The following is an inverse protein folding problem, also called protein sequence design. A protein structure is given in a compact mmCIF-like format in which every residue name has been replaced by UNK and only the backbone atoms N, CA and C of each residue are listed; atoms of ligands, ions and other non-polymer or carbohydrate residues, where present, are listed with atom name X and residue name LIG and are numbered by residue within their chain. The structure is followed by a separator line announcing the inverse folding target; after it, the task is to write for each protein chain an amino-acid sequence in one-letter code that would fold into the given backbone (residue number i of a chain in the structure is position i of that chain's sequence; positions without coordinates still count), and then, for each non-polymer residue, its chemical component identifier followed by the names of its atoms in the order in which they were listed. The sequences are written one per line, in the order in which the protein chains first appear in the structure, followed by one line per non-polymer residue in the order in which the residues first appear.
data_IF_487544300269
#
_entry.id   IF_487544300269
#
_cell.length_a   1.000
_cell.length_b   1.000
_cell.length_c   1.000
_cell.angle_alpha   90.00
_cell.angle_beta   90.00
_cell.angle_gamma   90.00
#
_symmetry.space_group_name_H-M   'P 1'
#
loop_
_entity.id
_entity.type
_entity.pdbx_description
1 polymer ?
#
# COMPACT_ATOMS: atom_id res chain seq x y z
N UNK A 1 22.56 -23.80 -22.85
CA UNK A 1 22.83 -22.84 -22.04
C UNK A 1 24.19 -22.63 -22.55
N UNK A 2 23.85 -20.90 -22.78
CA UNK A 2 25.45 -20.35 -23.70
C UNK A 2 25.62 -19.26 -22.19
N UNK A 3 27.38 -19.05 -22.90
CA UNK A 3 28.36 -18.68 -22.30
C UNK A 3 28.50 -17.41 -22.99
N UNK A 4 28.88 -16.13 -22.27
CA UNK A 4 29.37 -14.86 -22.72
C UNK A 4 29.92 -13.71 -21.83
N UNK A 5 30.41 -12.68 -22.35
CA UNK A 5 31.25 -11.70 -21.70
C UNK A 5 30.29 -10.63 -21.67
N UNK A 6 29.92 -9.97 -20.81
CA UNK A 6 29.24 -8.71 -20.28
C UNK A 6 29.93 -7.35 -20.84
N UNK A 7 29.82 -7.38 -22.07
CA UNK A 7 30.45 -6.60 -22.98
C UNK A 7 30.12 -4.71 -22.43
N UNK A 8 28.72 -4.35 -22.22
CA UNK A 8 28.13 -3.14 -21.95
C UNK A 8 27.33 -3.35 -20.42
N UNK A 9 27.01 -2.17 -19.64
CA UNK A 9 26.11 -2.45 -18.59
C UNK A 9 25.98 -0.75 -18.53
N UNK A 10 24.33 -0.65 -17.77
CA UNK A 10 23.84 0.52 -17.60
C UNK A 10 23.36 0.14 -16.23
N UNK A 11 23.75 0.88 -14.85
CA UNK A 11 23.46 0.40 -14.03
C UNK A 11 21.94 1.83 -13.79
N UNK A 12 21.99 2.85 -14.24
CA UNK A 12 20.67 3.61 -13.87
C UNK A 12 19.34 2.86 -14.42
N UNK A 13 19.53 2.21 -15.88
CA UNK A 13 18.24 1.68 -16.49
C UNK A 13 18.62 0.10 -16.27
N UNK A 14 19.32 -0.68 -15.81
CA UNK A 14 19.50 -1.90 -15.20
C UNK A 14 19.73 -2.55 -16.47
N UNK A 15 20.13 -2.43 -17.52
CA UNK A 15 20.33 -3.31 -18.71
C UNK A 15 21.77 -3.08 -19.13
N UNK A 16 21.80 -4.54 -19.67
CA UNK A 16 23.18 -4.39 -20.67
C UNK A 16 23.39 -4.90 -21.99
N UNK A 17 24.49 -5.86 -22.60
CA UNK A 17 24.42 -6.77 -23.87
C UNK A 17 25.48 -7.52 -23.41
N UNK A 18 25.62 -8.93 -23.63
CA UNK A 18 25.80 -10.35 -24.01
C UNK A 18 27.01 -10.21 -24.88
N UNK A 19 27.76 -10.24 -25.05
CA UNK A 19 28.56 -10.81 -26.10
C UNK A 19 29.47 -12.48 -26.06
N UNK A 20 28.58 -13.28 -26.97
CA UNK A 20 29.03 -14.49 -26.79
C UNK A 20 29.26 -15.07 -27.98
N UNK A 21 30.50 -15.94 -28.70
CA UNK A 21 30.74 -16.22 -29.69
C UNK A 21 29.91 -18.16 -30.64
N UNK A 22 29.39 -17.80 -29.78
CA UNK A 22 28.23 -18.69 -30.15
C UNK A 22 27.26 -18.24 -30.65
N UNK A 23 26.68 -17.37 -30.66
CA UNK A 23 25.50 -16.22 -31.08
C UNK A 23 26.02 -14.87 -32.10
N UNK A 24 25.70 -14.85 -33.29
CA UNK A 24 25.66 -13.80 -34.20
C UNK A 24 25.51 -12.46 -33.53
N UNK A 25 24.64 -12.22 -32.85
CA UNK A 25 24.23 -10.89 -31.99
C UNK A 25 24.26 -10.89 -30.64
N UNK A 26 25.09 -9.51 -29.85
CA UNK A 26 25.31 -9.28 -28.63
C UNK A 26 23.29 -9.11 -28.02
N UNK A 27 23.38 -10.49 -27.27
CA UNK A 27 22.17 -10.77 -26.50
C UNK A 27 22.07 -9.52 -25.40
N UNK A 28 20.66 -9.31 -25.55
CA UNK A 28 19.97 -8.36 -24.36
C UNK A 28 19.98 -8.77 -22.84
N UNK A 29 20.42 -8.25 -22.04
CA UNK A 29 20.33 -8.48 -20.40
C UNK A 29 19.93 -7.62 -19.93
N UNK A 30 18.84 -7.98 -18.99
CA UNK A 30 17.82 -6.89 -18.16
C UNK A 30 18.30 -7.51 -16.63
N UNK A 31 18.20 -6.41 -15.62
CA UNK A 31 18.66 -6.90 -14.43
C UNK A 31 17.55 -7.70 -13.63
N UNK A 32 16.47 -7.76 -14.09
CA UNK A 32 15.54 -8.99 -13.61
C UNK A 32 16.21 -10.60 -13.90
N UNK A 33 16.67 -10.27 -15.01
CA UNK A 33 17.07 -12.03 -15.35
C UNK A 33 18.20 -12.34 -14.23
N UNK A 34 18.65 -11.17 -13.52
CA UNK A 34 19.97 -11.65 -12.74
C UNK A 34 19.22 -11.45 -11.17
N UNK A 35 17.83 -11.90 -10.72
CA UNK A 35 17.72 -11.46 -9.48
C UNK A 35 18.39 -12.36 -8.26
N UNK A 36 19.18 -13.32 -8.63
CA UNK A 36 19.48 -14.32 -7.56
C UNK A 36 21.36 -13.77 -7.54
N UNK A 37 22.19 -12.92 -8.29
CA UNK A 37 22.97 -12.72 -7.82
C UNK A 37 22.87 -11.94 -6.30
N UNK A 38 24.49 -11.99 -5.41
CA UNK A 38 24.82 -11.09 -4.20
C UNK A 38 25.07 -10.13 -4.95
N UNK A 39 25.76 -9.58 -6.16
CA UNK A 39 26.38 -8.11 -6.61
C UNK A 39 25.61 -8.06 -7.85
N UNK A 40 25.66 -6.63 -8.44
CA UNK A 40 25.35 -5.94 -9.54
C UNK A 40 26.09 -6.44 -10.85
N UNK A 41 25.91 -6.85 -12.19
CA UNK A 41 26.63 -7.21 -12.79
C UNK A 41 27.76 -6.10 -13.08
N UNK A 42 29.01 -6.36 -13.29
CA UNK A 42 29.79 -5.34 -14.34
C UNK A 42 30.47 -6.14 -15.69
N UNK A 43 30.73 -5.00 -16.61
CA UNK A 43 31.65 -5.27 -17.71
C UNK A 43 32.84 -5.87 -17.45
N UNK A 44 32.51 -7.08 -18.23
CA UNK A 44 33.55 -7.97 -18.27
C UNK A 44 33.28 -9.24 -17.61
N UNK A 45 32.33 -9.38 -16.40
CA UNK A 45 31.71 -10.54 -15.62
C UNK A 45 31.25 -11.49 -17.32
N UNK A 46 31.63 -12.53 -16.58
CA UNK A 46 31.23 -14.05 -17.60
C UNK A 46 29.96 -14.70 -17.01
N UNK A 47 28.80 -14.60 -18.61
CA UNK A 47 27.77 -14.79 -17.85
C UNK A 47 27.19 -16.37 -18.71
N UNK A 48 26.26 -16.75 -17.81
CA UNK A 48 25.98 -18.27 -18.20
C UNK A 48 24.33 -17.91 -18.59
N UNK A 49 23.68 -18.38 -20.01
CA UNK A 49 22.20 -17.64 -19.79
C UNK A 49 21.71 -18.69 -21.07
N UNK A 50 20.27 -18.71 -21.20
CA UNK A 50 19.39 -19.16 -21.74
C UNK A 50 18.88 -17.89 -22.75
N UNK A 51 18.52 -18.01 -24.24
CA UNK A 51 17.87 -17.39 -25.00
C UNK A 51 16.38 -17.41 -25.03
N UNK A 52 15.80 -16.09 -25.30
CA UNK A 52 14.54 -16.48 -25.19
C UNK A 52 14.27 -15.25 -26.24
N UNK A 53 13.03 -16.12 -27.13
CA UNK A 53 12.66 -14.91 -28.32
C UNK A 53 11.77 -14.06 -27.92
N UNK A 54 11.36 -13.04 -28.37
CA UNK A 54 10.31 -12.19 -27.33
C UNK A 54 9.20 -11.88 -28.95
N UNK A 55 8.16 -11.95 -28.58
CA UNK A 55 7.16 -12.04 -30.03
C UNK A 55 7.17 -10.49 -30.81
N UNK A 56 8.23 -9.55 -30.41
CA UNK A 56 8.72 -8.82 -31.63
C UNK A 56 9.93 -8.97 -32.62
N UNK A 57 10.38 -10.54 -32.42
CA UNK A 57 11.62 -10.98 -32.34
C UNK A 57 12.99 -10.35 -31.74
N UNK A 58 13.32 -9.87 -31.33
CA UNK A 58 14.60 -9.48 -30.77
C UNK A 58 14.64 -10.77 -29.72
N UNK A 59 15.43 -11.19 -29.27
CA UNK A 59 16.24 -12.04 -28.24
C UNK A 59 17.08 -11.88 -27.03
N UNK A 60 17.07 -12.07 -25.81
CA UNK A 60 17.01 -11.77 -24.35
C UNK A 60 17.46 -13.14 -23.60
N UNK A 61 18.40 -12.54 -23.24
CA UNK A 61 19.25 -13.44 -22.05
C UNK A 61 17.77 -13.50 -20.95
N UNK A 62 18.14 -15.07 -20.16
CA UNK A 62 16.71 -15.28 -19.61
C UNK A 62 17.63 -16.54 -18.75
N UNK A 63 17.97 -16.92 -17.48
CA UNK A 63 18.31 -17.53 -16.81
C UNK A 63 19.31 -17.23 -16.07
N UNK A 64 19.68 -16.12 -16.58
CA UNK A 64 21.17 -15.79 -16.32
C UNK A 64 22.15 -15.87 -14.84
N UNK A 65 23.20 -16.26 -14.98
CA UNK A 65 24.06 -16.87 -13.91
C UNK A 65 25.31 -15.76 -13.92
N UNK A 66 25.80 -15.60 -12.98
CA UNK A 66 27.20 -14.64 -13.18
C UNK A 66 28.60 -16.27 -12.50
N UNK A 67 29.85 -16.15 -13.21
CA UNK A 67 30.43 -17.03 -13.21
C UNK A 67 31.46 -16.10 -11.53
N UNK A 68 31.74 -16.88 -10.62
CA UNK A 68 32.27 -16.76 -10.06
C UNK A 68 31.17 -15.76 -8.31
N UNK A 69 29.86 -16.01 -9.01
CA UNK A 69 29.36 -15.05 -7.70
C UNK A 69 28.82 -15.99 -7.28
N UNK A 70 28.03 -16.38 -5.90
CA UNK A 70 27.48 -16.66 -5.14
C UNK A 70 26.15 -16.27 -5.73
N UNK A 71 25.13 -16.86 -5.41
CA UNK A 71 23.60 -17.16 -6.11
C UNK A 71 23.30 -16.79 -4.58
N UNK A 72 22.17 -15.45 -4.23
CA UNK A 72 22.19 -15.38 -2.96
C UNK A 72 20.78 -16.48 -2.88
N UNK A 73 20.96 -17.85 -1.76
CA UNK A 73 19.82 -18.09 -1.39
C UNK A 73 18.48 -17.71 -1.67
N UNK A 74 17.64 -17.99 -2.43
CA UNK A 74 16.28 -17.61 -2.30
C UNK A 74 15.74 -18.08 -0.93
N UNK A 75 16.00 -17.23 0.23
CA UNK A 75 15.19 -17.22 1.21
C UNK A 75 14.22 -16.67 1.03
N UNK A 76 12.87 -17.97 0.76
CA UNK A 76 12.00 -17.94 0.60
C UNK A 76 11.33 -17.00 2.33
N UNK A 77 11.31 -15.96 1.94
CA UNK A 77 10.35 -15.24 2.91
C UNK A 77 8.86 -15.64 2.87
N UNK A 78 8.35 -16.72 3.08
CA UNK A 78 7.11 -17.08 3.17
C UNK A 78 6.92 -15.91 4.23
N UNK A 79 6.57 -15.16 4.29
CA UNK A 79 5.66 -14.00 4.67
C UNK A 79 5.26 -13.04 3.50
N UNK A 80 4.60 -14.03 2.79
CA UNK A 80 3.29 -13.60 2.73
C UNK A 80 2.24 -13.38 3.57
N UNK A 81 2.41 -12.26 3.32
CA UNK A 81 0.68 -11.94 4.76
C UNK A 81 -0.34 -13.24 4.69
N UNK A 82 -0.79 -13.92 4.81
CA UNK A 82 -1.88 -14.61 4.98
C UNK A 82 -2.88 -13.27 4.51
N UNK A 83 -3.41 -13.33 3.14
CA UNK A 83 -4.52 -12.37 2.44
C UNK A 83 -5.43 -13.82 3.13
N UNK A 84 -6.12 -13.09 4.24
CA UNK A 84 -7.53 -13.60 4.80
C UNK A 84 -8.09 -13.12 3.40
N UNK A 85 -8.83 -14.18 2.57
CA UNK A 85 -9.54 -13.91 1.71
C UNK A 85 -11.05 -13.42 2.58
N UNK A 86 -11.32 -12.18 2.92
CA UNK A 86 -12.42 -11.75 3.07
C UNK A 86 -12.99 -12.03 2.15
N UNK A 87 -14.11 -13.29 2.90
CA UNK A 87 -15.18 -13.94 1.99
C UNK A 87 -16.46 -12.70 1.72
N UNK A 88 -16.12 -12.32 0.29
CA UNK A 88 -17.13 -11.31 -0.02
C UNK A 88 -18.37 -12.25 -0.16
N UNK A 89 -19.28 -11.29 0.81
CA UNK A 89 -20.86 -11.32 1.65
C UNK A 89 -21.17 -11.89 0.47
N UNK A 90 -21.76 -12.81 0.21
CA UNK A 90 -22.66 -12.69 -1.26
C UNK A 90 -23.74 -12.70 -0.98
N UNK A 91 -23.92 -11.14 -1.05
CA UNK A 91 -25.47 -10.61 -1.04
C UNK A 91 -26.67 -11.30 -1.57
N UNK A 92 -27.13 -12.17 -0.57
CA UNK A 92 -28.13 -12.84 -1.48
C UNK A 92 -29.62 -12.25 -0.92
N UNK A 93 -30.49 -11.91 -1.76
CA UNK A 93 -31.46 -11.08 -1.67
C UNK A 93 -32.30 -11.66 -0.23
N UNK A 94 -32.47 -12.90 -0.17
CA UNK A 94 -33.41 -14.32 0.20
C UNK A 94 -33.13 -13.39 2.09
N UNK A 95 -32.18 -12.99 2.51
CA UNK A 95 -31.32 -12.79 3.77
C UNK A 95 -31.75 -11.47 4.60
N UNK A 96 -31.68 -10.84 3.83
CA UNK A 96 -32.36 -9.31 3.51
C UNK A 96 -34.23 -8.87 3.73
N UNK A 97 -34.85 -10.29 3.21
CA UNK A 97 -36.16 -10.54 3.53
C UNK A 97 -36.36 -10.97 5.10
N UNK A 98 -35.79 -11.90 5.67
CA UNK A 98 -35.99 -12.84 6.63
C UNK A 98 -35.53 -11.59 8.14
N UNK A 99 -34.67 -10.78 7.80
CA UNK A 99 -34.27 -9.67 8.62
C UNK A 99 -35.41 -8.65 8.77
N UNK A 100 -35.34 -7.93 7.72
CA UNK A 100 -37.01 -6.76 7.95
C UNK A 100 -38.51 -8.27 8.30
N UNK A 101 -38.28 -9.19 8.14
CA UNK A 101 -39.58 -10.14 8.52
C UNK A 101 -39.90 -10.21 10.07
N UNK A 102 -38.37 -10.30 11.10
CA UNK A 102 -38.03 -10.36 12.06
C UNK A 102 -37.85 -8.87 12.61
N UNK A 103 -37.54 -7.95 12.19
CA UNK A 103 -37.70 -6.58 12.72
C UNK A 103 -39.45 -6.24 12.64
N UNK A 104 -40.18 -6.60 12.04
CA UNK A 104 -41.20 -6.24 11.80
C UNK A 104 -42.39 -6.87 13.11
N UNK A 105 -41.75 -7.71 13.19
CA UNK A 105 -42.61 -8.57 14.30
C UNK A 105 -42.38 -8.04 15.35
N UNK A 106 -41.42 -8.05 15.62
CA UNK A 106 -40.44 -7.30 17.33
C UNK A 106 -41.47 -6.07 16.96
N UNK A 107 -41.31 -5.25 16.56
CA UNK A 107 -41.82 -3.72 16.27
C UNK A 107 -43.39 -4.03 16.56
N UNK A 108 -44.10 -4.97 15.45
CA UNK A 108 -45.88 -4.96 16.24
C UNK A 108 -45.88 -5.57 17.35
N UNK A 109 -45.12 -6.46 17.88
CA UNK A 109 -45.46 -7.33 19.39
C UNK A 109 -45.46 -5.74 20.20
N UNK A 110 -44.51 -4.91 20.05
CA UNK A 110 -44.38 -4.11 21.26
C UNK A 110 -45.11 -2.98 21.16
N UNK A 111 -45.63 -2.48 19.87
CA UNK A 111 -46.99 -1.42 19.42
C UNK A 111 -48.30 -2.22 19.73
N UNK A 112 -48.40 -3.12 20.02
CA UNK A 112 -49.27 -3.99 20.58
C UNK A 112 -49.05 -4.08 22.22
N UNK A 113 -48.16 -3.94 22.74
CA UNK A 113 -48.11 -4.11 24.65
C UNK A 113 -47.79 -2.68 25.04
N UNK A 114 -47.67 -1.61 23.72
CA UNK A 114 -46.99 -0.43 24.28
C UNK A 114 -48.31 0.38 24.49
N UNK A 115 -48.94 -0.16 23.14
CA UNK A 115 -50.81 1.00 23.32
C UNK A 115 -51.70 1.00 23.98
N UNK A 116 -51.94 0.25 25.25
CA UNK A 116 -52.69 0.11 25.96
C UNK A 116 -53.01 0.44 27.24
N UNK A 117 -51.34 0.82 27.47
CA UNK A 117 -50.67 1.36 28.77
C UNK A 117 -50.39 2.97 29.02
N UNK A 118 -50.67 3.90 28.52
CA UNK A 118 -50.44 4.81 28.95
C UNK A 118 -51.51 5.80 29.47
N UNK A 119 -52.51 5.71 30.72
CA UNK A 119 -53.06 6.88 31.25
C UNK A 119 -51.88 7.56 32.27
N UNK A 120 -51.00 8.45 32.07
CA UNK A 120 -50.37 8.88 32.89
C UNK A 120 -49.69 10.44 32.69
N UNK A 121 -50.03 11.43 32.48
CA UNK A 121 -48.81 12.65 32.65
C UNK A 121 -48.93 13.23 34.07
N UNK A 122 -47.23 13.72 34.15
CA UNK A 122 -46.68 14.00 35.25
C UNK A 122 -46.79 15.37 34.51
N UNK A 123 -46.73 16.68 35.41
CA UNK A 123 -46.42 18.12 35.59
C UNK A 123 -45.71 18.61 35.73
N UNK A 124 -44.66 19.10 34.99
CA UNK A 124 -43.24 19.66 35.66
C UNK A 124 -43.04 21.05 36.05
N UNK A 125 -42.36 21.49 37.42
CA UNK A 125 -42.13 22.57 37.63
C UNK A 125 -40.47 23.39 37.11
N UNK A 126 -40.77 24.72 37.44
CA UNK A 126 -39.19 25.27 36.91
C UNK A 126 -38.13 25.43 37.46
N UNK A 127 -38.00 24.11 38.52
CA UNK A 127 -36.66 24.32 39.43
C UNK A 127 -35.89 23.48 38.69
N UNK A 128 -35.42 22.58 37.49
CA UNK A 128 -34.32 22.02 36.98
C UNK A 128 -33.85 22.87 36.12
N UNK A 129 -33.77 24.24 35.77
CA UNK A 129 -33.42 24.75 34.27
C UNK A 129 -31.95 25.29 34.42
N UNK A 130 -31.41 25.33 35.14
CA UNK A 130 -30.26 25.83 35.69
C UNK A 130 -28.71 25.16 35.66
N UNK A 131 -28.73 23.24 35.54
CA UNK A 131 -27.76 22.52 35.51
C UNK A 131 -27.53 22.27 33.89
N UNK A 132 -28.01 22.75 33.06
CA UNK A 132 -27.78 22.70 31.82
C UNK A 132 -27.24 23.82 30.69
N UNK A 133 -25.97 24.06 31.23
CA UNK A 133 -24.89 24.69 30.35
C UNK A 133 -24.30 24.06 29.70
N UNK A 134 -24.20 23.34 28.60
CA UNK A 134 -23.01 22.50 28.30
C UNK A 134 -22.17 23.59 27.58
N UNK A 135 -20.81 24.02 27.97
CA UNK A 135 -19.88 25.25 27.43
C UNK A 135 -19.54 24.50 26.35
N UNK A 136 -19.50 25.35 24.87
CA UNK A 136 -19.44 24.93 23.80
C UNK A 136 -18.03 25.10 23.51
N UNK A 137 -17.45 24.40 22.25
CA UNK A 137 -16.00 23.85 21.87
C UNK A 137 -15.23 23.34 22.72
N UNK A 138 -14.51 22.56 22.33
CA UNK A 138 -13.37 21.66 21.69
C UNK A 138 -13.69 19.95 21.07
N UNK A 139 -14.19 20.04 19.95
CA UNK A 139 -14.18 18.73 19.31
C UNK A 139 -13.49 19.03 17.90
N UNK A 140 -12.24 19.68 17.92
CA UNK A 140 -11.35 19.50 16.48
C UNK A 140 -9.83 19.50 17.18
N UNK A 141 -9.75 19.15 18.42
CA UNK A 141 -8.32 18.86 18.87
C UNK A 141 -7.58 17.55 19.08
N UNK A 142 -8.49 16.49 19.08
CA UNK A 142 -7.87 15.09 19.20
C UNK A 142 -6.70 14.54 17.82
N UNK A 143 -6.84 15.52 16.72
CA UNK A 143 -5.71 14.77 15.87
C UNK A 143 -4.44 15.27 15.51
N UNK A 144 -4.63 16.70 16.02
CA UNK A 144 -3.03 17.73 15.92
C UNK A 144 -2.28 17.21 16.60
N UNK A 145 -2.69 16.75 18.27
CA UNK A 145 -1.32 16.48 19.61
C UNK A 145 -0.49 15.73 19.50
N UNK A 146 -0.23 14.92 18.31
CA UNK A 146 0.45 13.62 17.92
C UNK A 146 1.95 13.85 17.26
N UNK A 147 1.94 14.92 16.52
CA UNK A 147 2.85 14.86 15.17
C UNK A 147 4.32 16.15 15.91
N UNK A 148 5.43 15.40 16.42
CA UNK A 148 6.72 16.52 16.61
C UNK A 148 7.36 16.09 15.41
N UNK A 149 8.50 17.42 15.42
CA UNK A 149 9.64 17.17 14.20
C UNK A 149 10.67 16.16 14.76
N UNK A 150 10.65 14.98 14.18
CA UNK A 150 11.54 13.66 14.78
C UNK A 150 12.95 13.57 13.91
N UNK A 151 13.25 14.29 12.74
CA UNK A 151 14.43 14.33 11.98
C UNK A 151 13.69 13.62 10.55
N UNK A 152 12.62 13.21 10.32
CA UNK A 152 12.11 12.47 9.24
C UNK A 152 11.85 13.28 7.77
N UNK A 153 12.29 13.04 6.84
CA UNK A 153 12.52 14.45 6.00
C UNK A 153 11.67 13.15 4.73
N UNK A 154 11.19 12.47 4.52
CA UNK A 154 11.02 12.11 3.34
C UNK A 154 9.33 11.23 3.43
N UNK A 155 8.51 10.90 2.02
CA UNK A 155 7.11 10.17 2.35
C UNK A 155 6.69 9.00 2.69
N UNK A 156 8.24 8.34 2.44
CA UNK A 156 7.79 6.58 2.62
C UNK A 156 7.79 6.14 4.22
N UNK A 157 8.28 7.85 4.96
CA UNK A 157 8.40 7.31 6.77
C UNK A 157 7.34 7.93 7.44
N UNK A 158 5.76 8.84 6.76
CA UNK A 158 4.92 9.43 6.86
C UNK A 158 3.47 8.12 7.20
N UNK A 159 3.00 7.96 8.33
CA UNK A 159 1.94 7.46 8.61
C UNK A 159 0.72 7.73 8.03
N UNK A 160 0.33 9.16 7.61
CA UNK A 160 -0.65 9.53 7.56
C UNK A 160 -0.39 10.98 6.59
N UNK A 161 -0.95 11.75 5.39
CA UNK A 161 -1.33 13.04 5.17
C UNK A 161 -1.45 14.31 5.79
N UNK A 162 -1.94 14.34 6.88
CA UNK A 162 -2.19 15.35 8.05
C UNK A 162 -1.06 15.15 8.95
N UNK A 163 -0.10 13.81 9.35
CA UNK A 163 1.12 13.93 9.57
C UNK A 163 2.11 14.55 8.46
N UNK A 164 1.89 13.84 7.48
CA UNK A 164 2.93 14.65 6.52
C UNK A 164 3.21 16.45 5.92
N UNK A 165 1.41 16.66 6.21
CA UNK A 165 1.11 18.51 6.03
C UNK A 165 1.86 18.70 7.52
N UNK A 166 1.98 18.79 8.38
CA UNK A 166 2.36 19.30 9.97
C UNK A 166 3.81 19.17 9.51
N UNK A 167 4.18 17.94 9.04
CA UNK A 167 5.95 18.19 8.62
C UNK A 167 6.37 19.32 7.79
N UNK A 168 5.54 19.72 6.72
CA UNK A 168 6.11 20.59 5.65
C UNK A 168 6.26 22.24 6.53
N UNK A 169 4.76 22.00 7.36
CA UNK A 169 4.60 23.67 8.02
C UNK A 169 5.40 23.86 9.11
N UNK A 170 5.62 23.14 10.01
CA UNK A 170 5.97 22.66 11.26
C UNK A 170 7.56 22.51 11.26
N UNK A 171 8.15 21.94 10.57
CA UNK A 171 9.43 21.12 10.84
C UNK A 171 10.36 21.87 9.28
N UNK A 172 11.73 21.79 10.02
CA UNK A 172 12.87 22.29 9.40
C UNK A 172 13.11 21.15 8.38
N UNK A 173 13.84 21.10 7.38
CA UNK A 173 14.07 20.42 6.07
C UNK A 173 13.64 19.30 5.63
N UNK A 174 12.48 19.71 5.37
CA UNK A 174 11.18 18.21 5.11
C UNK A 174 11.66 18.35 2.75
N UNK A 175 11.81 17.22 2.70
CA UNK A 175 11.88 16.99 1.19
C UNK A 175 10.81 15.96 0.81
N UNK A 176 9.41 16.24 1.04
CA UNK A 176 8.36 15.32 0.76
C UNK A 176 7.14 16.20 -0.03
N UNK A 177 7.51 17.00 -0.59
CA UNK A 177 6.82 18.07 -1.12
C UNK A 177 8.28 18.59 -2.35
N UNK A 178 7.49 17.98 -3.47
CA UNK A 178 8.89 18.10 -4.72
C UNK A 178 8.54 19.43 -5.54
N UNK A 179 7.70 19.85 -5.64
CA UNK A 179 7.09 21.14 -6.60
C UNK A 179 6.77 22.34 -6.17
N UNK A 180 6.61 21.96 -4.33
CA UNK A 180 6.29 23.32 -3.36
C UNK A 180 4.80 23.80 -3.58
N UNK A 181 3.86 23.14 -4.14
CA UNK A 181 2.84 23.28 -3.87
C UNK A 181 1.71 22.96 -2.56
N UNK A 182 2.27 22.56 -1.91
CA UNK A 182 1.81 22.61 -0.52
C UNK A 182 1.02 21.38 -0.32
N UNK A 183 1.29 20.59 -1.10
CA UNK A 183 0.78 18.95 -1.29
C UNK A 183 1.80 17.94 -1.05
N UNK A 184 1.76 17.62 0.36
CA UNK A 184 3.14 16.72 0.75
C UNK A 184 2.46 14.85 0.15
N UNK A 185 3.24 14.95 -0.33
CA UNK A 185 3.76 13.14 -0.67
C UNK A 185 2.40 12.52 -1.35
N UNK A 186 2.18 13.20 -2.55
CA UNK A 186 1.09 12.77 -3.70
C UNK A 186 0.83 11.05 -3.92
N UNK A 187 2.30 10.93 -4.27
CA UNK A 187 2.43 9.80 -4.83
C UNK A 187 2.11 8.57 -3.81
N UNK A 188 1.85 8.86 -2.70
CA UNK A 188 1.53 8.05 -1.96
C UNK A 188 -0.46 8.66 -1.11
N UNK A 189 -0.60 9.37 -1.19
CA UNK A 189 -1.75 9.40 -0.56
C UNK A 189 -2.48 10.26 -1.42
N UNK A 190 -2.33 10.45 -2.93
CA UNK A 190 -3.35 11.20 -3.68
C UNK A 190 -4.50 10.24 -4.28
N UNK A 191 -4.60 9.31 -3.53
CA UNK A 191 -6.51 8.24 -4.10
C UNK A 191 -7.16 9.28 -2.62
N UNK A 192 -6.90 10.23 -2.05
CA UNK A 192 -8.37 10.76 -1.18
C UNK A 192 -9.35 11.36 -2.18
#
# INVERSE_FOLDING_TARGET
MNKGLLKSWNDEKGFGFIKSSTLQHDTFIHISSLKHMSRKPKVGDIIYFEVATEPNGKTKAVNCRIEGVLAQPHIKASSRPVRISKTSGKNSPLMKLITLGIIFSIGFSVYKTGFLNTKQTPVVTNANLESFMPASSNSLNKTQQAFRCDGRQHCSQMTSYEEALFFIQHCPNTKMDGDKDGEPCERQFGNR
#
